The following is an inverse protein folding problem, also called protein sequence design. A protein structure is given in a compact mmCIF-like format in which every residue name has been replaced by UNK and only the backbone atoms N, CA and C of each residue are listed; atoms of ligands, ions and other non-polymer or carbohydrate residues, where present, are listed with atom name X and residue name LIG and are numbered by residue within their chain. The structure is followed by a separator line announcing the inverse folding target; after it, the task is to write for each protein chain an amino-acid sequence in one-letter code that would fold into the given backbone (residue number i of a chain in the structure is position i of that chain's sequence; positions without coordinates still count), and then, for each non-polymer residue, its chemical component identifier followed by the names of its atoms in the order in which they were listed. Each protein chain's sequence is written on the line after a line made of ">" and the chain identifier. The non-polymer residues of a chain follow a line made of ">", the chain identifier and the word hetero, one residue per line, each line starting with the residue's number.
data_IF_707393440494
#
_entry.id   IF_707393440494
#
_cell.length_a   1.000
_cell.length_b   1.000
_cell.length_c   1.000
_cell.angle_alpha   90.00
_cell.angle_beta   90.00
_cell.angle_gamma   90.00
#
_symmetry.space_group_name_H-M   'P 1'
#
loop_
_entity.id
_entity.type
_entity.pdbx_description
1 polymer ?
#
# COMPACT_ATOMS: atom_id res chain seq x y z
N UNK A 1 53.00 67.97 22.77
CA UNK A 1 53.81 66.54 23.48
C UNK A 1 52.70 66.50 24.38
N UNK A 2 52.06 65.28 24.81
CA UNK A 2 51.81 63.97 24.17
C UNK A 2 50.85 63.00 24.98
N UNK A 3 50.32 62.77 24.70
CA UNK A 3 48.84 61.81 25.67
C UNK A 3 49.41 60.42 25.63
N UNK A 4 50.11 60.08 26.57
CA UNK A 4 50.31 58.39 26.41
C UNK A 4 48.53 58.00 26.68
N UNK A 5 48.65 56.60 25.47
CA UNK A 5 47.14 55.92 26.00
C UNK A 5 47.79 54.70 26.71
N UNK A 6 47.06 54.35 27.58
CA UNK A 6 46.94 53.45 28.59
C UNK A 6 47.02 51.77 27.59
N UNK A 7 47.86 50.79 28.17
CA UNK A 7 48.13 49.79 27.47
C UNK A 7 46.80 49.04 27.44
N UNK A 8 46.13 48.22 26.30
CA UNK A 8 44.90 47.28 25.93
C UNK A 8 45.44 46.01 26.62
N UNK A 9 44.09 45.81 27.14
CA UNK A 9 44.28 44.35 28.12
C UNK A 9 44.90 43.11 27.25
N UNK A 10 45.41 42.25 27.45
CA UNK A 10 45.69 40.95 27.17
C UNK A 10 44.10 40.50 26.04
N UNK A 11 44.40 39.74 25.27
CA UNK A 11 42.68 39.41 24.24
C UNK A 11 42.92 37.89 25.22
N UNK A 12 41.22 37.65 25.26
CA UNK A 12 40.71 36.02 26.76
C UNK A 12 41.48 34.89 25.28
N UNK A 13 41.50 33.75 26.20
CA UNK A 13 41.80 33.13 24.97
C UNK A 13 40.60 32.50 24.59
N UNK A 14 41.24 31.92 23.43
CA UNK A 14 40.41 30.89 22.26
C UNK A 14 38.94 30.27 22.69
N UNK A 15 37.83 30.14 22.99
CA UNK A 15 37.02 28.79 23.06
C UNK A 15 37.34 27.27 23.10
N UNK A 16 37.21 26.62 23.74
CA UNK A 16 37.96 24.93 23.26
C UNK A 16 36.69 24.80 22.03
N UNK A 17 37.59 24.06 21.05
CA UNK A 17 37.09 23.62 19.77
C UNK A 17 36.05 22.37 20.20
N UNK A 18 34.47 22.92 19.50
CA UNK A 18 33.57 21.77 19.56
C UNK A 18 34.13 20.19 20.19
N UNK A 19 33.91 19.58 20.62
CA UNK A 19 33.93 18.03 20.94
C UNK A 19 32.82 17.66 20.20
N UNK A 20 33.52 17.45 18.70
CA UNK A 20 32.84 16.25 17.86
C UNK A 20 32.21 15.00 18.97
N UNK A 21 31.39 14.72 19.70
CA UNK A 21 30.69 13.88 20.09
C UNK A 21 30.14 12.93 18.68
N UNK A 22 30.86 12.44 17.98
CA UNK A 22 30.68 11.18 16.89
C UNK A 22 29.12 10.94 17.78
N UNK A 23 28.35 10.97 17.80
CA UNK A 23 26.82 10.25 18.14
C UNK A 23 26.64 9.41 16.67
N UNK A 24 27.42 8.20 16.82
CA UNK A 24 27.04 7.09 15.98
C UNK A 24 25.63 7.32 16.15
N UNK A 25 24.95 7.55 15.03
CA UNK A 25 23.71 7.53 14.78
C UNK A 25 23.61 6.01 14.66
N UNK A 26 23.34 5.05 15.49
CA UNK A 26 22.83 3.42 15.50
C UNK A 26 21.98 3.77 13.80
N UNK A 27 22.31 3.49 12.78
CA UNK A 27 21.51 3.54 11.62
C UNK A 27 20.48 2.89 12.35
N UNK A 28 19.00 3.34 12.04
CA UNK A 28 18.16 2.11 12.62
C UNK A 28 17.86 1.08 11.81
N UNK A 29 18.04 -0.40 12.57
CA UNK A 29 18.48 -1.56 11.99
C UNK A 29 17.61 -1.53 11.15
N UNK A 30 17.45 -2.02 9.75
CA UNK A 30 16.37 -1.85 9.37
C UNK A 30 15.14 -3.14 9.38
N UNK A 31 13.95 -2.98 9.90
CA UNK A 31 13.20 -3.57 9.90
C UNK A 31 12.75 -4.50 9.23
N UNK A 32 13.44 -6.11 9.69
CA UNK A 32 13.36 -7.35 8.66
C UNK A 32 11.85 -7.23 8.14
N UNK A 33 11.89 -7.21 7.04
CA UNK A 33 10.49 -6.91 5.95
C UNK A 33 10.13 -8.17 6.91
N UNK A 34 8.80 -8.13 7.12
CA UNK A 34 8.24 -9.66 6.82
C UNK A 34 8.09 -10.65 6.06
N UNK A 35 8.60 -12.00 6.12
CA UNK A 35 8.83 -13.14 5.55
C UNK A 35 7.25 -13.30 4.25
N UNK A 36 7.37 -13.34 2.81
CA UNK A 36 6.14 -13.69 2.20
C UNK A 36 5.35 -14.87 2.92
N UNK A 37 4.23 -14.83 2.79
CA UNK A 37 3.50 -16.29 3.14
C UNK A 37 4.19 -17.40 1.70
N UNK A 38 4.72 -18.89 2.80
CA UNK A 38 4.73 -20.25 1.85
C UNK A 38 4.00 -20.57 0.78
N UNK A 39 3.77 -20.48 -0.44
CA UNK A 39 2.94 -21.26 -1.25
C UNK A 39 3.11 -22.34 -1.23
N UNK A 40 2.23 -23.62 -1.37
CA UNK A 40 2.53 -24.59 -1.57
C UNK A 40 1.64 -25.06 -2.74
N UNK A 41 1.28 -25.95 -3.08
CA UNK A 41 1.10 -26.37 -4.38
C UNK A 41 -0.29 -26.25 -4.91
N UNK A 42 -0.37 -25.52 -6.22
CA UNK A 42 -1.85 -24.84 -6.63
C UNK A 42 -2.99 -26.01 -6.85
N UNK A 43 -3.92 -25.36 -6.14
CA UNK A 43 -5.20 -26.62 -6.71
C UNK A 43 -5.29 -26.39 -8.17
N UNK A 44 -5.92 -27.42 -8.89
CA UNK A 44 -6.90 -27.39 -10.31
C UNK A 44 -7.32 -26.28 -10.54
N UNK A 45 -6.61 -25.43 -11.39
CA UNK A 45 -7.87 -23.97 -11.73
C UNK A 45 -7.96 -23.04 -10.60
N UNK A 46 -6.44 -23.44 -9.72
CA UNK A 46 -7.17 -21.82 -8.80
C UNK A 46 -6.32 -20.59 -9.39
N UNK A 47 -6.46 -19.70 -9.05
CA UNK A 47 -5.94 -18.20 -9.01
C UNK A 47 -5.02 -18.02 -8.31
N UNK A 48 -3.74 -17.28 -8.59
CA UNK A 48 -2.78 -16.77 -7.63
C UNK A 48 -3.33 -15.49 -7.45
N UNK A 49 -3.81 -14.78 -5.70
CA UNK A 49 -3.78 -13.82 -4.94
C UNK A 49 -2.06 -13.38 -5.13
N UNK A 50 -2.22 -12.05 -5.59
CA UNK A 50 -0.87 -11.50 -5.21
C UNK A 50 -1.24 -9.97 -4.82
N UNK A 51 -0.49 -9.42 -4.07
CA UNK A 51 -0.29 -7.79 -3.49
C UNK A 51 0.59 -7.47 -4.85
N UNK A 52 0.30 -6.37 -5.28
CA UNK A 52 0.85 -5.03 -6.21
C UNK A 52 1.32 -3.95 -4.84
N UNK A 53 2.43 -3.44 -4.91
CA UNK A 53 3.10 -2.31 -4.23
C UNK A 53 3.74 -1.29 -4.98
N UNK A 54 2.83 -0.47 -5.61
CA UNK A 54 3.41 1.02 -6.12
C UNK A 54 4.47 1.93 -5.52
N UNK A 55 5.20 2.61 -5.84
CA UNK A 55 6.19 3.45 -5.12
C UNK A 55 5.02 4.84 -4.77
N UNK A 56 4.77 4.90 -3.43
CA UNK A 56 3.99 5.98 -3.21
C UNK A 56 4.91 7.21 -3.18
N UNK A 57 6.25 7.29 -2.67
CA UNK A 57 7.07 8.42 -2.29
C UNK A 57 6.94 9.78 -2.81
N UNK A 58 6.53 11.04 -2.39
CA UNK A 58 7.00 10.76 -0.55
C UNK A 58 5.53 10.52 -0.04
N UNK A 59 4.96 9.97 -0.78
CA UNK A 59 3.39 9.21 0.04
C UNK A 59 3.46 7.91 0.36
N UNK A 60 2.54 7.57 1.44
CA UNK A 60 2.37 6.13 0.93
C UNK A 60 2.27 5.03 -0.24
N UNK A 61 2.58 3.86 -0.31
CA UNK A 61 2.76 2.93 -1.14
C UNK A 61 0.85 2.93 -1.42
N UNK A 62 0.90 3.03 -2.87
CA UNK A 62 -0.62 2.33 -3.08
C UNK A 62 -0.83 0.82 -3.49
N UNK A 63 -1.37 0.19 -3.05
CA UNK A 63 -1.06 -1.10 -2.56
C UNK A 63 -2.87 -1.42 -3.69
N UNK A 64 -2.55 -2.79 -4.33
CA UNK A 64 -3.97 -3.39 -4.97
C UNK A 64 -3.77 -4.87 -4.91
N UNK A 65 -4.70 -5.08 -5.15
CA UNK A 65 -4.66 -6.96 -5.52
C UNK A 65 -4.63 -7.61 -6.57
N UNK A 66 -3.77 -8.61 -6.99
CA UNK A 66 -3.73 -8.92 -8.22
C UNK A 66 -3.95 -10.17 -8.19
N UNK A 67 -4.86 -10.70 -9.28
CA UNK A 67 -5.45 -12.08 -9.47
C UNK A 67 -5.03 -12.44 -10.86
N UNK A 68 -3.89 -13.72 -10.85
CA UNK A 68 -3.11 -14.38 -12.19
C UNK A 68 -3.60 -15.63 -12.10
N UNK A 69 -3.95 -16.03 -13.40
CA UNK A 69 -3.79 -17.56 -13.76
C UNK A 69 -2.41 -17.90 -13.80
N UNK A 70 -2.48 -19.44 -13.49
CA UNK A 70 -1.03 -20.30 -13.46
C UNK A 70 -0.64 -20.21 -14.61
N UNK A 71 -1.02 -20.34 -16.08
CA UNK A 71 -0.46 -20.85 -17.22
C UNK A 71 0.08 -18.87 -17.78
N UNK A 72 -0.39 -17.95 -17.34
CA UNK A 72 -0.19 -16.20 -17.98
C UNK A 72 0.14 -15.87 -16.62
N UNK A 73 1.17 -15.07 -17.20
CA UNK A 73 1.66 -13.93 -15.21
C UNK A 73 1.32 -12.45 -15.81
N UNK A 74 1.47 -12.35 -17.31
CA UNK A 74 1.44 -10.98 -17.90
C UNK A 74 0.22 -10.14 -17.93
N UNK A 75 -0.87 -10.65 -17.92
CA UNK A 75 -2.23 -10.77 -17.95
C UNK A 75 -2.97 -10.78 -16.79
N UNK A 76 -3.06 -9.95 -16.11
CA UNK A 76 -3.96 -10.10 -14.64
C UNK A 76 -5.10 -9.43 -14.89
N UNK A 77 -5.64 -9.45 -13.26
CA UNK A 77 -6.87 -8.56 -12.90
C UNK A 77 -6.15 -8.19 -11.59
N UNK A 78 -6.50 -6.90 -11.76
CA UNK A 78 -5.85 -5.53 -10.55
C UNK A 78 -7.01 -5.16 -10.16
N UNK A 79 -7.26 -5.47 -8.70
CA UNK A 79 -8.79 -4.93 -8.03
C UNK A 79 -7.93 -3.98 -6.67
N UNK A 80 -8.25 -2.78 -6.61
CA UNK A 80 -7.90 -1.72 -5.85
C UNK A 80 -8.87 -0.44 -5.50
N UNK A 81 -8.94 0.23 -4.40
CA UNK A 81 -9.49 1.25 -4.42
C UNK A 81 -8.54 2.68 -4.61
N UNK A 82 -9.01 3.35 -5.96
CA UNK A 82 -8.13 4.38 -6.23
C UNK A 82 -8.97 5.64 -5.98
N UNK A 83 -8.46 6.75 -5.77
CA UNK A 83 -9.00 8.03 -5.59
C UNK A 83 -7.30 8.84 -4.42
N UNK A 84 -8.10 9.77 -3.98
CA UNK A 84 -7.42 10.85 -3.30
C UNK A 84 -8.69 11.06 -1.91
N UNK A 85 -7.55 11.83 -0.95
CA UNK A 85 -8.57 12.12 0.52
C UNK A 85 -9.58 13.43 0.14
N UNK A 86 -9.47 13.90 -1.50
CA UNK A 86 -9.98 15.23 -1.66
C UNK A 86 -11.46 14.99 -2.09
N UNK A 87 -11.15 13.74 -3.37
CA UNK A 87 -12.40 13.46 -3.85
C UNK A 87 -12.37 12.51 -3.72
N UNK A 88 -12.33 11.52 -2.38
CA UNK A 88 -12.85 9.66 -1.93
C UNK A 88 -11.93 8.93 -2.82
N UNK A 89 -12.39 7.55 -2.34
CA UNK A 89 -12.31 6.75 -2.84
C UNK A 89 -12.80 5.78 -3.70
N UNK A 90 -12.95 4.93 -5.22
CA UNK A 90 -13.68 4.09 -5.62
C UNK A 90 -13.11 2.90 -5.95
N UNK A 91 -13.74 1.93 -5.43
CA UNK A 91 -13.30 0.54 -5.85
C UNK A 91 -13.68 0.50 -7.79
N UNK A 92 -12.52 0.00 -7.90
CA UNK A 92 -12.01 -0.49 -9.40
C UNK A 92 -11.44 -1.81 -9.73
N UNK A 93 -11.93 -2.67 -10.54
CA UNK A 93 -11.45 -3.85 -11.23
C UNK A 93 -11.16 -3.24 -12.72
N UNK A 94 -9.62 -3.96 -13.08
CA UNK A 94 -8.89 -3.67 -14.44
C UNK A 94 -8.70 -4.61 -14.78
N UNK A 95 -9.80 -5.49 -15.81
CA UNK A 95 -9.62 -6.82 -16.66
C UNK A 95 -8.19 -7.13 -17.56
N UNK A 96 -7.70 -7.84 -17.65
CA UNK A 96 -6.74 -7.63 -18.41
C UNK A 96 -5.36 -6.74 -19.15
N UNK A 97 -5.17 -6.58 -17.12
CA UNK A 97 -4.09 -5.21 -17.15
C UNK A 97 -3.03 -6.03 -17.21
N UNK A 98 -2.08 -5.57 -18.05
CA UNK A 98 -0.64 -6.01 -18.32
C UNK A 98 0.34 -5.16 -17.61
N UNK A 99 0.59 -5.74 -16.78
CA UNK A 99 1.45 -5.08 -15.38
C UNK A 99 3.12 -4.74 -16.22
N UNK A 100 3.32 -5.29 -17.42
CA UNK A 100 4.80 -4.88 -17.88
C UNK A 100 4.83 -3.84 -18.61
N UNK A 101 3.03 -2.87 -18.58
CA UNK A 101 2.88 -1.52 -19.47
C UNK A 101 3.85 -0.74 -18.17
N UNK A 102 4.34 0.37 -18.52
CA UNK A 102 5.21 1.48 -17.69
C UNK A 102 4.04 1.77 -16.75
N UNK A 103 2.49 2.47 -16.89
CA UNK A 103 1.49 2.47 -15.92
C UNK A 103 1.22 1.68 -15.16
N UNK A 104 1.20 0.89 -15.32
CA UNK A 104 0.86 -0.99 -14.43
C UNK A 104 1.92 -1.23 -13.93
N UNK A 105 2.69 -1.24 -14.45
CA UNK A 105 4.15 -1.92 -13.59
C UNK A 105 4.70 -1.82 -12.33
N UNK A 106 3.77 -2.70 -11.04
CA UNK A 106 4.22 -2.35 -9.73
C UNK A 106 5.93 -2.18 -9.65
N UNK A 107 6.28 -1.77 -8.49
CA UNK A 107 7.43 -2.26 -7.30
C UNK A 107 8.06 -3.34 -7.09
N UNK A 108 6.81 -3.65 -6.64
CA UNK A 108 7.04 -4.93 -5.88
C UNK A 108 5.72 -5.86 -6.15
N UNK A 109 5.92 -7.28 -6.25
CA UNK A 109 4.68 -7.89 -6.57
C UNK A 109 4.75 -9.73 -5.14
N UNK A 110 3.87 -9.17 -4.59
CA UNK A 110 4.32 -10.68 -3.67
C UNK A 110 3.23 -11.35 -3.51
N UNK A 111 3.36 -12.51 -3.64
CA UNK A 111 2.39 -13.54 -3.73
C UNK A 111 1.52 -13.92 -2.58
N UNK A 112 -0.11 -13.89 -2.54
CA UNK A 112 0.15 -14.28 -1.02
C UNK A 112 -0.68 -15.52 -0.66
N UNK A 113 -1.62 -15.84 -1.72
CA UNK A 113 -2.09 -17.24 -2.16
C UNK A 113 -3.00 -17.67 -2.99
N UNK A 114 -3.11 -18.91 -2.85
CA UNK A 114 -4.26 -19.45 -3.94
C UNK A 114 -5.29 -19.47 -3.84
N UNK A 115 -6.46 -19.06 -4.78
CA UNK A 115 -7.71 -19.38 -4.32
C UNK A 115 -8.41 -19.95 -5.44
N UNK A 116 -9.14 -20.35 -5.36
CA UNK A 116 -10.15 -21.82 -5.92
C UNK A 116 -10.78 -21.29 -6.72
N UNK A 117 -10.78 -21.84 -8.19
CA UNK A 117 -11.38 -21.74 -9.38
C UNK A 117 -13.19 -20.67 -8.65
N UNK A 118 -13.66 -22.23 -8.08
CA UNK A 118 -15.25 -22.07 -7.30
C UNK A 118 -15.59 -20.46 -7.25
N UNK A 119 -14.43 -19.74 -6.40
CA UNK A 119 -14.55 -18.39 -5.98
C UNK A 119 -14.31 -17.47 -6.69
N UNK A 120 -13.63 -17.63 -7.90
CA UNK A 120 -13.30 -16.89 -9.06
C UNK A 120 -14.35 -16.94 -10.50
N UNK A 121 -14.33 -18.03 -10.90
CA UNK A 121 -15.52 -18.49 -11.45
C UNK A 121 -14.92 -18.91 -13.15
N UNK A 122 -15.15 -18.34 -14.13
CA UNK A 122 -14.96 -18.63 -15.68
C UNK A 122 -13.72 -17.82 -15.98
N UNK A 123 -12.92 -18.33 -16.30
CA UNK A 123 -11.22 -17.10 -17.10
C UNK A 123 -11.67 -16.31 -18.26
N UNK A 124 -12.86 -16.66 -18.93
CA UNK A 124 -12.91 -15.68 -20.25
C UNK A 124 -14.26 -14.87 -19.57
N UNK A 125 -14.75 -14.97 -18.89
CA UNK A 125 -15.52 -13.84 -18.40
C UNK A 125 -14.83 -13.32 -17.50
N UNK A 126 -14.38 -13.61 -16.20
CA UNK A 126 -13.50 -12.70 -15.63
C UNK A 126 -12.25 -12.29 -16.22
N UNK A 127 -11.26 -12.75 -17.70
CA UNK A 127 -10.52 -11.44 -18.46
C UNK A 127 -11.08 -11.16 -19.65
N UNK A 128 -12.42 -10.96 -19.28
CA UNK A 128 -13.43 -9.95 -20.05
C UNK A 128 -13.18 -10.38 -21.70
N UNK A 129 -12.93 -11.53 -22.13
CA UNK A 129 -12.48 -12.20 -23.42
C UNK A 129 -11.00 -11.60 -23.69
N UNK A 130 -10.35 -11.61 -23.08
CA UNK A 130 -8.61 -10.73 -23.28
C UNK A 130 -8.83 -9.57 -23.76
N UNK A 131 -10.17 -8.68 -23.32
CA UNK A 131 -10.26 -7.58 -23.39
C UNK A 131 -10.09 -6.45 -22.57
N UNK A 132 -8.84 -5.68 -22.30
CA UNK A 132 -8.93 -4.83 -21.53
C UNK A 132 -9.94 -3.59 -21.13
N UNK A 133 -10.40 -3.75 -19.90
CA UNK A 133 -11.46 -3.30 -19.35
C UNK A 133 -11.59 -2.95 -18.28
N UNK A 134 -11.77 -1.66 -17.55
CA UNK A 134 -12.01 -0.97 -16.33
C UNK A 134 -13.61 -1.06 -16.00
N UNK A 135 -14.10 -1.66 -14.63
CA UNK A 135 -15.48 -1.68 -14.55
C UNK A 135 -15.13 -1.47 -12.58
N UNK A 136 -16.52 -1.50 -12.24
CA UNK A 136 -16.95 -1.01 -10.72
C UNK A 136 -17.68 -2.28 -10.07
N UNK A 137 -18.53 -3.10 -11.10
CA UNK A 137 -19.52 -4.46 -10.73
C UNK A 137 -18.45 -5.29 -11.17
N UNK A 138 -18.62 -6.14 -9.78
CA UNK A 138 -17.98 -7.77 -9.45
C UNK A 138 -19.12 -8.86 -10.36
N UNK A 139 -18.11 -9.57 -11.16
CA UNK A 139 -18.96 -10.90 -11.75
C UNK A 139 -18.55 -12.16 -11.00
N UNK A 140 -17.92 -12.41 -9.74
CA UNK A 140 -17.48 -13.42 -9.12
C UNK A 140 -17.36 -13.71 -7.56
N UNK A 141 -17.43 -14.39 -6.46
CA UNK A 141 -17.88 -14.88 -5.61
C UNK A 141 -16.83 -13.59 -4.70
N UNK A 142 -15.45 -13.95 -5.09
CA UNK A 142 -14.19 -13.42 -4.03
C UNK A 142 -14.67 -10.97 -4.84
N UNK A 143 -14.83 -11.13 -5.95
CA UNK A 143 -15.05 -9.69 -6.12
C UNK A 143 -16.27 -9.08 -5.54
N UNK A 144 -17.47 -9.83 -5.23
CA UNK A 144 -18.35 -9.34 -4.85
C UNK A 144 -18.32 -9.06 -2.84
N UNK A 145 -17.18 -10.14 -2.38
CA UNK A 145 -16.89 -10.27 -1.18
C UNK A 145 -16.08 -8.48 -0.87
N UNK A 146 -15.22 -8.47 -2.19
CA UNK A 146 -14.32 -7.09 -1.80
C UNK A 146 -15.25 -5.93 -2.17
N UNK A 147 -16.24 -5.86 -3.29
CA UNK A 147 -17.02 -5.06 -3.47
C UNK A 147 -18.14 -4.22 -2.43
N UNK A 148 -18.82 -5.72 -1.57
CA UNK A 148 -19.20 -5.15 -0.19
C UNK A 148 -18.69 -4.35 1.00
N UNK A 149 -17.19 -4.32 0.66
CA UNK A 149 -16.97 -3.57 1.85
C UNK A 149 -16.50 -2.07 1.61
N UNK A 150 -16.81 -1.05 2.40
CA UNK A 150 -17.11 -0.05 2.31
C UNK A 150 -15.86 0.77 1.80
N UNK A 151 -15.38 1.30 0.52
CA UNK A 151 -13.94 2.17 0.37
C UNK A 151 -14.41 3.05 0.93
N UNK A 152 -12.98 3.45 1.30
CA UNK A 152 -12.60 5.01 1.82
C UNK A 152 -13.49 6.42 1.50
N UNK A 153 -14.22 6.96 2.43
CA UNK A 153 -15.03 7.96 1.98
C UNK A 153 -14.32 9.80 2.34
N UNK A 154 -14.53 10.57 1.73
CA UNK A 154 -14.16 11.69 1.58
C UNK A 154 -13.87 12.08 3.14
N UNK A 155 -12.90 12.51 3.88
CA UNK A 155 -11.95 12.73 4.85
C UNK A 155 -11.59 13.93 4.92
N UNK A 156 -11.74 14.77 3.90
CA UNK A 156 -11.73 16.38 3.89
C UNK A 156 -12.41 16.70 4.15
N UNK A 157 -13.11 17.46 5.45
CA UNK A 157 -13.99 18.69 5.49
C UNK A 157 -13.55 19.88 4.73
N UNK A 158 -14.71 20.53 3.77
CA UNK A 158 -14.12 21.70 3.44
C UNK A 158 -14.06 23.01 4.16
N UNK A 159 -13.09 24.18 4.48
CA UNK A 159 -12.37 24.53 5.39
C UNK A 159 -13.92 25.90 5.97
N UNK A 160 -14.99 25.68 5.03
CA UNK A 160 -16.02 26.52 5.98
C UNK A 160 -16.87 25.24 6.57
N UNK A 161 -16.87 24.71 7.09
CA UNK A 161 -17.61 24.09 8.09
C UNK A 161 -16.28 23.32 9.31
N UNK A 162 -15.75 24.55 9.97
CA UNK A 162 -15.04 24.45 11.18
C UNK A 162 -15.71 24.21 12.56
N UNK A 163 -16.69 23.12 12.13
CA UNK A 163 -17.30 23.04 13.28
C UNK A 163 -16.53 22.43 14.97
N UNK A 164 -15.48 21.45 14.64
CA UNK A 164 -14.89 21.14 16.01
C UNK A 164 -13.07 20.57 15.39
N UNK A 165 -12.03 21.65 15.77
CA UNK A 165 -11.21 21.25 15.80
C UNK A 165 -10.44 20.80 16.48
N UNK A 166 -9.96 18.81 15.86
CA UNK A 166 -9.02 18.22 17.18
C UNK A 166 -9.50 16.62 17.39
N UNK A 167 -10.39 16.23 16.05
CA UNK A 167 -10.55 14.70 16.05
C UNK A 167 -9.60 14.49 15.01
N UNK A 168 -9.04 13.09 15.33
CA UNK A 168 -8.11 12.80 14.66
C UNK A 168 -8.22 12.20 13.77
N UNK A 169 -8.55 12.71 12.23
CA UNK A 169 -9.62 11.89 11.14
C UNK A 169 -8.13 10.71 11.11
N UNK A 170 -8.90 9.64 10.89
CA UNK A 170 -8.14 8.25 10.52
C UNK A 170 -8.59 8.53 8.84
N UNK A 171 -7.43 8.51 8.51
CA UNK A 171 -7.48 8.44 6.90
C UNK A 171 -7.57 7.33 6.36
N UNK A 172 -8.85 6.73 5.89
CA UNK A 172 -8.80 6.19 5.26
C UNK A 172 -7.72 5.85 3.70
N UNK A 173 -7.35 5.01 3.39
CA UNK A 173 -6.43 4.95 2.38
C UNK A 173 -6.77 3.36 1.52
N UNK A 174 -5.80 3.31 0.52
CA UNK A 174 -6.00 2.26 -0.56
C UNK A 174 -5.24 1.40 0.52
N UNK A 175 -4.41 0.86 1.28
CA UNK A 175 -3.81 -0.05 2.13
C UNK A 175 -4.65 -0.34 2.57
N UNK A 176 -5.26 0.31 4.16
CA UNK A 176 -6.65 0.66 4.88
C UNK A 176 -7.65 -0.32 4.37
N UNK A 177 -8.13 -0.18 2.89
CA UNK A 177 -9.03 -0.84 2.17
C UNK A 177 -8.40 -2.23 2.13
N UNK A 178 -7.17 -2.28 1.67
CA UNK A 178 -6.65 -3.79 1.79
C UNK A 178 -6.80 -4.26 2.92
N UNK A 179 -6.11 -4.50 3.98
CA UNK A 179 -6.28 -4.23 5.23
C UNK A 179 -7.88 -5.03 5.60
N UNK A 180 -9.07 -4.05 5.66
CA UNK A 180 -9.97 -4.33 5.64
C UNK A 180 -10.71 -5.58 4.82
N UNK A 181 -10.14 -5.56 3.93
CA UNK A 181 -10.85 -6.46 2.75
C UNK A 181 -10.15 -7.66 3.18
N UNK A 182 -8.85 -8.07 3.64
CA UNK A 182 -7.96 -9.16 4.00
C UNK A 182 -8.72 -9.64 5.62
N UNK A 183 -9.40 -8.80 6.33
CA UNK A 183 -10.38 -9.22 7.40
C UNK A 183 -11.12 -10.00 6.82
N UNK A 184 -12.53 -8.92 6.07
CA UNK A 184 -13.23 -9.55 5.65
C UNK A 184 -13.21 -11.00 4.73
N UNK A 185 -12.57 -11.42 3.82
CA UNK A 185 -11.95 -12.44 3.10
C UNK A 185 -11.57 -13.43 4.21
N UNK A 186 -11.02 -12.89 5.05
CA UNK A 186 -10.47 -14.25 6.44
C UNK A 186 -11.99 -14.79 7.11
N UNK A 187 -13.04 -13.61 7.28
CA UNK A 187 -14.12 -14.56 7.91
C UNK A 187 -14.53 -15.03 7.03
N UNK A 188 -14.81 -14.87 5.68
CA UNK A 188 -15.87 -15.95 4.49
C UNK A 188 -14.93 -17.10 4.25
N UNK A 189 -13.23 -17.06 5.04
CA UNK A 189 -12.81 -18.31 4.86
C UNK A 189 -12.18 -18.53 3.27
N UNK A 190 -11.95 -17.61 2.55
CA UNK A 190 -11.67 -16.90 0.99
C UNK A 190 -10.17 -16.70 1.43
N UNK A 191 -9.17 -16.05 2.49
CA UNK A 191 -7.92 -15.60 2.28
C UNK A 191 -7.76 -16.84 3.85
N UNK A 192 -6.46 -16.73 4.27
CA UNK A 192 -5.75 -17.30 5.00
C UNK A 192 -5.52 -16.14 6.49
N UNK A 193 -5.80 -16.47 7.48
CA UNK A 193 -5.31 -15.61 8.81
C UNK A 193 -3.68 -15.30 8.42
N UNK A 194 -2.49 -16.18 7.65
CA UNK A 194 -1.55 -16.32 7.43
C UNK A 194 -1.43 -14.77 6.68
N UNK A 195 -2.00 -14.77 5.74
CA UNK A 195 -1.80 -14.11 4.58
C UNK A 195 -2.03 -12.50 5.00
N UNK A 196 -3.58 -12.41 5.48
CA UNK A 196 -4.15 -11.01 6.37
C UNK A 196 -2.61 -10.68 7.27
N UNK A 197 -2.49 -11.69 8.36
CA UNK A 197 -1.17 -11.20 9.37
C UNK A 197 -0.15 -10.31 8.51
N UNK A 198 0.06 -11.14 7.37
CA UNK A 198 1.43 -10.63 6.52
C UNK A 198 1.53 -8.94 5.73
N UNK A 199 -0.20 -8.62 5.21
CA UNK A 199 -0.45 -7.65 5.24
C UNK A 199 -0.74 -7.01 5.85
N UNK A 200 -1.11 -6.87 7.39
CA UNK A 200 -0.65 -5.86 8.66
C UNK A 200 0.36 -5.70 8.78
N UNK A 201 1.14 -6.79 8.91
CA UNK A 201 2.68 -6.07 9.31
C UNK A 201 3.87 -5.43 8.38
N UNK A 202 2.71 -5.76 6.81
CA UNK A 202 3.47 -4.94 5.88
C UNK A 202 2.97 -3.30 5.59
N UNK A 203 1.90 -2.54 6.30
CA UNK A 203 1.33 -1.88 6.70
C UNK A 203 2.04 -0.64 6.99
N UNK A 204 2.21 0.84 6.09
CA UNK A 204 2.89 2.06 6.67
C UNK A 204 1.47 3.35 7.76
#
# INVERSE_FOLDING_TARGET
>A
MGLERPPSPPAPPPPPAPSLLTHLSAKPTPVSQPEPPTLGEAPPGAYLLELLIYNGYPFKDHWAYCVRTQEDSATVIKIHATGNVREGFQFEIKRCCDLCSNEERPTTRIPLQWVKAELIGDKDILFNHGVYKVVNAPVCEFEARLHSLAVPGKTLNDARNAAHPGRKVIQRDCQTWILESAAGLVQDGIMSVEAADYLRALAQ
#
